data_IF_863858346836
#
_entry.id   IF_863858346836
#
_cell.length_a   1.000
_cell.length_b   1.000
_cell.length_c   1.000
_cell.angle_alpha   90.00
_cell.angle_beta   90.00
_cell.angle_gamma   90.00
#
_symmetry.space_group_name_H-M   'P 1'
#
loop_
_entity.id
_entity.type
_entity.pdbx_description
1 polymer ?
#
# COMPACT_ATOMS: atom_id res chain seq x y z
N UNK A 1 -13.11 -82.30 -6.88
CA UNK A 1 -13.50 -80.69 -7.08
C UNK A 1 -13.43 -79.85 -5.67
N UNK A 2 -12.05 -78.68 -6.07
CA UNK A 2 -12.14 -78.09 -5.17
C UNK A 2 -12.49 -76.55 -5.67
N UNK A 3 -13.01 -75.55 -4.74
CA UNK A 3 -14.02 -74.70 -4.51
C UNK A 3 -13.14 -73.21 -4.86
N UNK A 4 -13.65 -73.02 -5.86
CA UNK A 4 -13.15 -71.24 -6.22
C UNK A 4 -13.86 -70.49 -4.73
N UNK A 5 -12.65 -69.29 -4.24
CA UNK A 5 -12.62 -68.11 -4.46
C UNK A 5 -11.79 -67.16 -3.84
N UNK A 6 -11.01 -66.62 -4.59
CA UNK A 6 -9.87 -65.47 -4.55
C UNK A 6 -10.71 -64.51 -3.37
N UNK A 7 -10.18 -63.91 -2.34
CA UNK A 7 -10.11 -62.44 -1.99
C UNK A 7 -8.85 -61.69 -1.70
N UNK A 8 -7.97 -61.03 -2.85
CA UNK A 8 -7.14 -60.38 -2.77
C UNK A 8 -7.61 -59.03 -2.06
N UNK A 9 -7.28 -58.82 -0.64
CA UNK A 9 -8.19 -57.57 0.10
C UNK A 9 -6.98 -56.85 0.09
N UNK A 10 -6.91 -55.41 -1.40
CA UNK A 10 -6.26 -54.90 -1.32
C UNK A 10 -6.40 -53.70 -0.80
N UNK A 11 -5.78 -53.11 0.81
CA UNK A 11 -6.11 -52.10 1.30
C UNK A 11 -5.56 -50.61 0.61
N UNK A 12 -6.36 -50.15 -0.26
CA UNK A 12 -5.73 -48.91 -0.43
C UNK A 12 -5.90 -47.89 0.14
N UNK A 13 -4.92 -47.93 1.21
CA UNK A 13 -4.76 -46.46 1.81
C UNK A 13 -4.52 -45.18 1.14
N UNK A 14 -5.34 -44.69 0.84
CA UNK A 14 -5.46 -43.12 0.18
C UNK A 14 -5.53 -42.75 1.36
N UNK A 15 -4.67 -42.07 2.65
CA UNK A 15 -4.06 -40.93 3.19
C UNK A 15 -4.25 -39.82 2.15
N UNK A 16 -5.26 -39.29 2.38
CA UNK A 16 -5.38 -37.98 1.24
C UNK A 16 -3.73 -36.93 1.98
N UNK A 17 -2.95 -37.25 1.53
CA UNK A 17 -1.86 -35.85 1.34
C UNK A 17 -2.73 -35.06 1.42
N UNK A 18 -2.86 -34.02 2.78
CA UNK A 18 -2.64 -32.56 2.75
C UNK A 18 -1.74 -32.12 2.24
N UNK A 19 -1.65 -31.79 0.84
CA UNK A 19 -0.32 -30.15 0.81
C UNK A 19 -1.27 -29.49 1.03
N UNK A 20 -0.97 -28.82 2.05
CA UNK A 20 -0.94 -27.58 2.35
C UNK A 20 -0.06 -27.18 1.65
N UNK A 21 -0.39 -26.41 0.42
CA UNK A 21 0.87 -25.35 -0.15
C UNK A 21 0.46 -24.16 0.83
N UNK A 22 1.44 -24.20 1.21
CA UNK A 22 1.65 -22.19 1.94
C UNK A 22 1.24 -21.51 1.18
N UNK A 23 0.43 -20.58 1.14
CA UNK A 23 0.51 -19.61 -0.03
C UNK A 23 1.16 -18.53 0.39
N UNK A 24 2.01 -18.61 -0.49
CA UNK A 24 3.45 -17.83 -0.87
C UNK A 24 3.02 -16.48 -1.72
N UNK A 25 1.96 -16.07 -1.17
CA UNK A 25 2.24 -14.86 -1.52
C UNK A 25 3.46 -13.86 -1.42
N UNK A 26 3.62 -13.30 -2.31
CA UNK A 26 5.15 -12.39 -2.33
C UNK A 26 5.44 -11.52 -3.20
N UNK A 27 5.85 -10.38 -3.49
CA UNK A 27 6.30 -9.30 -4.15
C UNK A 27 7.65 -8.97 -4.02
N UNK A 28 8.57 -9.30 -4.76
CA UNK A 28 9.74 -8.97 -5.60
C UNK A 28 10.38 -7.91 -6.19
N UNK A 29 11.25 -7.23 -6.09
CA UNK A 29 11.96 -6.39 -7.99
C UNK A 29 12.93 -7.90 -8.22
N UNK A 30 13.09 -7.42 -9.81
CA UNK A 30 14.03 -8.32 -10.39
C UNK A 30 14.27 -6.78 -11.41
N UNK A 31 15.92 -6.93 -11.11
CA UNK A 31 16.54 -5.51 -11.93
C UNK A 31 17.46 -6.05 -13.11
N UNK A 32 17.55 -5.36 -13.90
CA UNK A 32 18.45 -5.65 -15.18
C UNK A 32 20.12 -5.27 -14.95
N UNK A 33 20.15 -4.24 -14.05
CA UNK A 33 21.42 -3.81 -13.38
C UNK A 33 21.75 -3.67 -12.02
N UNK A 34 22.41 -3.33 -11.57
CA UNK A 34 23.65 -3.15 -9.91
C UNK A 34 22.69 -2.24 -9.52
N UNK A 35 22.76 -1.47 -10.28
CA UNK A 35 22.47 0.35 -9.37
C UNK A 35 20.54 0.78 -9.78
N UNK A 36 20.17 -0.62 -9.55
CA UNK A 36 18.11 -1.01 -9.97
C UNK A 36 17.68 0.17 -10.68
N UNK A 37 18.48 0.35 -11.63
CA UNK A 37 17.85 1.66 -12.86
C UNK A 37 17.07 1.28 -13.63
N UNK A 38 16.99 -0.59 -13.86
CA UNK A 38 15.76 -0.48 -14.86
C UNK A 38 15.00 -2.11 -13.34
N UNK A 39 13.90 -2.18 -12.91
CA UNK A 39 13.74 -3.19 -11.90
C UNK A 39 11.96 -3.56 -12.75
N UNK A 40 11.66 -5.05 -12.92
CA UNK A 40 10.51 -5.35 -12.95
C UNK A 40 10.19 -5.38 -11.19
N UNK A 41 9.16 -5.27 -11.86
CA UNK A 41 8.35 -5.42 -10.01
C UNK A 41 7.36 -6.95 -10.40
N UNK A 42 7.43 -8.19 -9.37
CA UNK A 42 6.98 -9.51 -9.96
C UNK A 42 6.41 -9.76 -8.84
N UNK A 43 4.76 -10.25 -9.06
CA UNK A 43 3.82 -10.82 -7.55
C UNK A 43 4.52 -12.33 -8.04
N UNK A 44 4.49 -13.01 -6.91
CA UNK A 44 4.03 -13.91 -6.92
C UNK A 44 3.06 -14.59 -6.00
N UNK A 45 2.39 -15.59 -6.33
CA UNK A 45 1.28 -16.29 -5.71
C UNK A 45 1.01 -17.83 -6.33
N UNK A 46 2.13 -18.15 -5.16
CA UNK A 46 2.18 -19.91 -5.13
C UNK A 46 3.54 -20.02 -6.22
N UNK A 47 2.81 -21.22 -7.17
CA UNK A 47 3.73 -21.38 -8.37
C UNK A 47 3.40 -19.84 -9.34
N UNK A 48 2.60 -19.44 -9.16
CA UNK A 48 2.33 -18.26 -10.57
C UNK A 48 3.17 -16.89 -10.44
N UNK A 49 3.99 -16.58 -11.44
CA UNK A 49 4.80 -15.19 -11.38
C UNK A 49 3.95 -13.91 -12.69
N UNK A 50 3.64 -13.19 -11.82
CA UNK A 50 3.20 -11.58 -13.05
C UNK A 50 3.82 -10.52 -12.68
N UNK A 51 4.83 -10.17 -13.80
CA UNK A 51 5.06 -8.95 -13.65
C UNK A 51 3.82 -7.95 -13.91
N UNK A 52 3.82 -6.82 -12.55
CA UNK A 52 3.01 -5.97 -12.04
C UNK A 52 3.48 -4.80 -12.67
N UNK A 53 4.75 -4.39 -12.74
CA UNK A 53 5.47 -3.16 -12.99
C UNK A 53 6.31 -3.45 -13.71
N UNK A 54 7.14 -2.43 -14.77
CA UNK A 54 8.32 -2.75 -15.70
C UNK A 54 9.03 -1.65 -15.77
N UNK A 55 10.08 -1.65 -15.40
CA UNK A 55 11.56 -0.46 -15.80
C UNK A 55 11.26 0.45 -14.80
N UNK A 56 10.66 -0.01 -13.45
CA UNK A 56 10.93 1.21 -12.83
C UNK A 56 11.79 1.31 -12.20
N UNK A 57 13.13 2.30 -11.24
CA UNK A 57 13.75 2.83 -11.15
C UNK A 57 13.56 2.68 -9.43
N UNK A 58 14.96 1.89 -8.97
CA UNK A 58 14.82 1.65 -7.60
C UNK A 58 13.93 1.32 -6.54
N UNK A 59 13.37 0.33 -6.54
CA UNK A 59 11.89 0.07 -5.84
C UNK A 59 12.07 -0.20 -4.56
N UNK A 60 11.34 0.36 -3.54
CA UNK A 60 11.61 -0.31 -2.31
C UNK A 60 10.48 -0.91 -1.92
N UNK A 61 10.34 -2.14 -1.44
CA UNK A 61 9.51 -3.11 -0.63
C UNK A 61 9.22 -3.41 0.35
N UNK A 62 7.94 -2.93 1.36
CA UNK A 62 8.03 -3.15 2.50
C UNK A 62 7.18 -4.38 2.83
N UNK A 63 7.24 -4.95 3.78
CA UNK A 63 5.82 -6.32 3.87
C UNK A 63 5.59 -5.49 5.37
N UNK A 64 3.77 -4.98 5.37
CA UNK A 64 3.75 -3.87 6.08
C UNK A 64 2.26 -4.63 7.09
N UNK A 65 2.14 -5.93 6.79
CA UNK A 65 1.46 -7.08 7.23
C UNK A 65 0.97 -8.07 6.63
N UNK A 66 0.54 -9.40 7.22
CA UNK A 66 0.74 -10.35 6.60
C UNK A 66 0.09 -10.34 5.09
N UNK A 67 0.97 -10.61 4.31
CA UNK A 67 0.46 -10.66 2.94
C UNK A 67 -0.06 -9.12 1.65
N UNK A 68 0.69 -8.12 2.82
CA UNK A 68 0.61 -7.28 2.34
C UNK A 68 1.65 -6.13 2.38
N UNK A 69 2.00 -6.21 1.45
CA UNK A 69 3.45 -5.04 0.97
C UNK A 69 3.33 -3.67 0.64
N UNK A 70 3.81 -2.75 0.85
CA UNK A 70 4.34 -1.53 0.34
C UNK A 70 5.32 -1.42 -0.15
N UNK A 71 5.02 -0.47 -1.57
CA UNK A 71 5.79 -0.31 -2.70
C UNK A 71 5.80 0.89 -3.05
N UNK A 72 7.44 1.62 -2.71
CA UNK A 72 7.65 2.79 -3.62
C UNK A 72 8.34 2.96 -4.82
N UNK A 73 7.57 3.02 -5.88
CA UNK A 73 8.42 3.07 -7.28
C UNK A 73 8.74 4.54 -7.77
N UNK A 74 10.11 4.92 -8.01
CA UNK A 74 10.22 5.80 -9.11
C UNK A 74 10.45 5.33 -10.37
N UNK A 75 9.27 6.22 -11.32
CA UNK A 75 9.38 6.72 -12.59
C UNK A 75 10.43 7.86 -13.31
N UNK A 76 11.07 8.53 -12.48
CA UNK A 76 11.82 9.79 -13.17
C UNK A 76 11.41 10.54 -11.81
N UNK A 77 11.50 12.18 -12.31
CA UNK A 77 11.60 13.11 -11.65
C UNK A 77 10.33 14.00 -12.22
N UNK A 78 9.34 14.56 -11.39
CA UNK A 78 8.93 13.49 -10.47
C UNK A 78 7.73 12.82 -10.82
N UNK A 79 8.32 11.74 -10.40
CA UNK A 79 6.98 10.76 -10.17
C UNK A 79 7.59 9.24 -9.07
N UNK A 80 6.56 9.34 -8.33
CA UNK A 80 6.40 8.96 -7.04
C UNK A 80 5.45 8.09 -6.80
N UNK A 81 5.54 6.33 -7.19
CA UNK A 81 4.29 5.88 -7.57
C UNK A 81 4.24 5.38 -5.62
N UNK A 82 3.32 5.57 -5.04
CA UNK A 82 2.72 4.40 -3.89
C UNK A 82 1.81 3.13 -4.16
N UNK A 83 2.36 2.08 -3.90
CA UNK A 83 1.71 0.92 -4.28
C UNK A 83 0.98 0.39 -2.93
N UNK A 84 -0.29 -0.22 -2.75
CA UNK A 84 -0.66 -1.15 -1.71
C UNK A 84 -0.97 -2.62 -2.14
N UNK A 85 -0.07 -3.83 -2.08
CA UNK A 85 -0.13 -5.22 -2.90
C UNK A 85 -0.93 -6.16 -1.74
N UNK A 86 -1.87 -6.21 -1.40
CA UNK A 86 -2.26 -7.73 -1.02
C UNK A 86 -2.60 -8.32 -2.06
N UNK A 87 -2.69 -9.95 -1.74
CA UNK A 87 -2.84 -11.01 -1.99
C UNK A 87 -4.03 -10.82 -3.43
N UNK A 88 -5.51 -10.40 -2.85
CA UNK A 88 -6.53 -9.76 -3.43
C UNK A 88 -6.98 -8.88 -3.98
N UNK A 89 -6.16 -7.72 -3.22
CA UNK A 89 -6.64 -6.18 -3.53
C UNK A 89 -4.83 -5.69 -3.92
N UNK A 90 -5.46 -4.38 -4.26
CA UNK A 90 -4.46 -3.44 -4.60
C UNK A 90 -5.17 -1.82 -4.65
N UNK A 91 -4.22 -0.86 -4.17
CA UNK A 91 -4.01 0.32 -3.81
C UNK A 91 -3.16 1.04 -4.50
N UNK A 92 -3.48 2.81 -4.61
CA UNK A 92 -2.33 3.20 -5.30
C UNK A 92 -2.66 4.87 -4.82
N UNK A 93 -1.13 5.55 -4.58
CA UNK A 93 -1.54 7.06 -4.87
C UNK A 93 0.08 7.25 -5.09
N UNK A 94 -0.10 8.70 -5.86
CA UNK A 94 1.11 9.30 -6.13
C UNK A 94 1.19 10.42 -4.93
N UNK A 95 0.11 10.77 -4.50
CA UNK A 95 0.09 12.45 -3.33
C UNK A 95 -0.12 11.57 -1.84
N UNK A 96 0.47 10.22 -1.96
CA UNK A 96 0.94 10.40 -0.08
C UNK A 96 1.43 11.21 0.66
N UNK A 97 1.01 11.53 1.70
CA UNK A 97 0.87 12.53 2.96
C UNK A 97 1.60 11.74 3.81
N UNK A 98 0.91 10.65 4.07
CA UNK A 98 1.31 10.03 5.26
C UNK A 98 0.45 8.73 5.15
N UNK A 99 0.88 7.27 6.10
CA UNK A 99 0.32 6.16 6.30
C UNK A 99 0.84 5.61 7.80
N UNK A 100 -0.44 5.29 8.73
CA UNK A 100 -0.48 4.51 9.24
C UNK A 100 -0.47 2.97 9.04
N UNK A 101 0.53 1.62 9.25
CA UNK A 101 0.41 0.83 8.71
C UNK A 101 0.17 0.10 9.79
N UNK A 102 -0.39 0.52 11.47
CA UNK A 102 -0.81 0.04 11.97
C UNK A 102 -2.52 -0.13 12.07
N UNK A 103 -3.14 1.01 11.62
CA UNK A 103 -4.55 1.30 11.58
C UNK A 103 -4.73 1.05 9.94
N UNK A 104 -3.85 0.96 9.04
CA UNK A 104 -4.16 0.88 7.75
C UNK A 104 -4.75 1.95 7.32
N UNK A 105 -4.58 3.40 7.61
CA UNK A 105 -5.01 4.52 7.66
C UNK A 105 -3.62 5.38 6.47
N UNK A 106 -4.59 5.60 5.24
CA UNK A 106 -3.78 6.46 4.39
C UNK A 106 -4.26 8.24 3.94
N UNK A 107 -3.16 8.39 4.28
CA UNK A 107 -3.19 10.40 4.02
C UNK A 107 -2.51 10.30 2.83
N UNK A 108 -3.31 11.15 1.88
CA UNK A 108 -3.28 11.27 0.46
C UNK A 108 -3.36 12.72 0.60
N UNK A 109 -3.22 13.74 -0.81
CA UNK A 109 -4.01 14.90 -0.94
C UNK A 109 -4.77 14.47 -2.67
N UNK A 110 -5.61 14.78 -3.18
CA UNK A 110 -5.83 15.41 -4.51
C UNK A 110 -5.70 16.78 -5.15
N UNK A 111 -4.83 17.04 -5.22
CA UNK A 111 -4.19 18.55 -5.80
C UNK A 111 -5.01 19.20 -6.58
N UNK A 112 -6.15 18.12 -7.64
CA UNK A 112 -6.65 18.88 -8.64
C UNK A 112 -8.26 19.24 -7.85
N UNK A 113 -8.73 18.10 -7.30
CA UNK A 113 -10.09 19.04 -6.03
C UNK A 113 -9.31 19.41 -5.24
N UNK A 114 -7.96 20.04 -4.98
CA UNK A 114 -7.80 20.75 -3.69
C UNK A 114 -8.36 20.31 -2.35
N UNK A 115 -7.96 19.18 -2.29
CA UNK A 115 -8.53 18.58 -0.84
C UNK A 115 -7.28 17.62 -0.37
N UNK A 116 -7.48 17.24 1.27
CA UNK A 116 -6.90 16.03 1.62
C UNK A 116 -7.27 15.16 2.43
N UNK A 117 -7.41 13.88 2.17
CA UNK A 117 -8.42 12.27 2.27
C UNK A 117 -7.64 11.67 2.92
N UNK A 118 -8.58 11.08 3.78
CA UNK A 118 -8.39 9.85 4.73
C UNK A 118 -8.88 8.77 3.89
N UNK A 119 -8.31 7.49 3.94
CA UNK A 119 -9.22 6.13 3.38
C UNK A 119 -8.33 4.97 3.93
N UNK A 120 -8.67 4.00 4.54
CA UNK A 120 -8.19 2.65 5.12
C UNK A 120 -7.93 1.94 3.28
N UNK A 121 -6.12 1.44 3.32
CA UNK A 121 -5.67 0.89 2.48
C UNK A 121 -6.89 -0.37 1.91
N UNK A 122 -6.94 -0.35 0.62
CA UNK A 122 -8.06 -1.07 0.08
C UNK A 122 -8.97 -0.80 0.00
N UNK A 123 -9.51 0.27 0.36
CA UNK A 123 -10.94 0.80 0.35
C UNK A 123 -11.07 2.27 -0.40
N UNK A 124 -12.44 2.03 -1.07
CA UNK A 124 -12.30 3.01 -1.98
C UNK A 124 -13.19 4.19 -1.77
N UNK A 125 -13.80 4.31 -0.17
CA UNK A 125 -14.46 5.04 0.46
C UNK A 125 -13.43 6.29 1.03
N UNK A 126 -13.15 7.54 0.75
CA UNK A 126 -12.59 8.25 1.07
C UNK A 126 -13.36 9.31 2.32
N UNK A 127 -12.65 10.00 2.82
CA UNK A 127 -13.16 10.84 4.00
C UNK A 127 -12.12 12.43 3.53
N UNK A 128 -13.26 13.13 3.60
CA UNK A 128 -12.54 14.93 2.98
C UNK A 128 -11.98 14.97 4.65
N UNK A 129 -10.75 15.39 4.89
CA UNK A 129 -9.82 16.35 5.97
C UNK A 129 -10.20 17.29 5.94
N UNK A 130 -9.31 18.06 4.47
CA UNK A 130 -9.09 19.66 4.63
C UNK A 130 -9.93 19.70 2.91
N UNK A 131 -10.65 20.81 3.36
CA UNK A 131 -10.46 21.60 1.84
C UNK A 131 -9.33 22.61 1.50
N UNK A 132 -8.62 22.76 0.83
CA UNK A 132 -7.45 23.59 -0.04
C UNK A 132 -7.57 25.00 -0.20
N UNK A 133 -9.44 24.69 -0.68
CA UNK A 133 -9.71 26.56 -1.31
C UNK A 133 -10.30 27.34 -0.31
N UNK A 134 -10.12 26.86 0.90
CA UNK A 134 -10.30 27.70 1.94
C UNK A 134 -9.07 28.95 2.16
N UNK A 135 -9.37 30.02 2.04
CA UNK A 135 -8.71 31.36 2.14
C UNK A 135 -7.67 31.05 3.50
N UNK A 136 -7.84 30.11 4.10
CA UNK A 136 -6.74 30.11 5.32
C UNK A 136 -5.08 29.17 4.71
N UNK A 137 -6.17 29.06 3.31
CA UNK A 137 -4.96 27.93 3.21
C UNK A 137 -4.00 28.99 1.64
N UNK A 138 -4.45 29.80 1.35
CA UNK A 138 -3.67 30.80 0.09
C UNK A 138 -2.25 31.22 0.68
N UNK A 139 -2.61 30.58 1.60
CA UNK A 139 -0.47 30.84 2.20
C UNK A 139 0.47 29.76 1.45
N UNK A 140 -0.35 28.44 0.96
CA UNK A 140 0.24 27.61 0.87
C UNK A 140 0.98 28.06 -0.93
N UNK A 141 2.13 27.56 -1.16
CA UNK A 141 2.79 28.36 -2.71
C UNK A 141 2.12 27.55 -3.62
N UNK A 142 1.78 27.78 -4.06
CA UNK A 142 1.00 27.43 -5.26
C UNK A 142 1.90 26.08 -6.35
N UNK A 143 1.64 25.15 -5.83
CA UNK A 143 2.52 23.99 -6.32
C UNK A 143 1.76 22.74 -7.10
N UNK A 144 2.02 22.50 -8.08
CA UNK A 144 1.47 21.43 -9.10
C UNK A 144 1.04 20.30 -7.88
N UNK A 145 1.34 19.97 -6.70
CA UNK A 145 1.59 18.78 -6.00
C UNK A 145 1.63 19.44 -4.58
N UNK A 146 -0.16 19.37 -4.01
CA UNK A 146 0.01 19.49 -2.44
C UNK A 146 0.71 18.55 -2.05
N UNK A 147 0.80 17.51 -2.15
CA UNK A 147 1.28 16.43 -0.87
C UNK A 147 2.63 16.67 -0.36
N UNK A 148 3.35 17.69 -1.19
CA UNK A 148 4.68 17.89 -0.98
C UNK A 148 5.34 18.97 0.32
N UNK A 149 3.83 19.88 0.39
CA UNK A 149 3.97 20.59 1.48
C UNK A 149 3.82 20.14 2.85
N UNK A 150 3.05 18.73 2.87
CA UNK A 150 2.23 18.03 4.02
C UNK A 150 3.34 16.37 4.34
N UNK A 151 3.33 16.18 3.44
CA UNK A 151 4.25 15.32 3.60
C UNK A 151 6.04 14.60 4.53
N UNK A 152 6.42 15.93 4.76
CA UNK A 152 7.94 15.37 4.97
C UNK A 152 7.50 15.64 6.86
N UNK A 153 6.84 16.33 7.36
CA UNK A 153 6.79 17.02 8.93
C UNK A 153 5.36 16.26 9.32
N UNK A 154 4.42 15.69 8.66
CA UNK A 154 2.96 15.17 8.92
C UNK A 154 3.33 13.79 9.43
N UNK A 155 2.96 13.38 10.80
CA UNK A 155 2.50 11.92 11.26
C UNK A 155 1.92 11.88 12.38
N UNK A 156 1.55 10.48 12.29
CA UNK A 156 0.61 9.89 13.65
C UNK A 156 1.43 9.75 14.62
N UNK A 157 0.45 10.10 16.04
CA UNK A 157 0.61 9.90 17.34
C UNK A 157 0.68 8.42 17.30
N UNK A 158 1.17 8.33 19.00
CA UNK A 158 0.83 6.46 19.17
C UNK A 158 -0.68 6.22 19.64
N UNK A 159 -1.47 7.47 19.41
CA UNK A 159 -2.87 7.04 19.62
C UNK A 159 -3.43 6.72 18.66
N UNK A 160 -2.76 6.90 17.22
CA UNK A 160 -3.39 6.91 15.62
C UNK A 160 -4.17 8.38 15.26
N UNK A 161 -3.87 9.65 15.89
CA UNK A 161 -4.22 10.77 15.70
C UNK A 161 -3.23 11.52 14.96
N UNK A 162 -3.67 11.65 13.30
CA UNK A 162 -3.08 12.44 12.60
C UNK A 162 -2.39 13.78 13.06
N UNK A 163 -1.00 14.45 13.30
CA UNK A 163 -0.73 15.61 13.11
C UNK A 163 -0.13 16.08 11.71
N UNK A 164 -1.15 16.78 11.02
CA UNK A 164 -1.16 17.06 9.72
C UNK A 164 -0.44 18.58 9.56
N UNK A 165 0.81 18.56 9.39
CA UNK A 165 1.85 19.83 9.25
C UNK A 165 1.87 20.08 7.91
N UNK A 166 1.53 21.42 7.29
CA UNK A 166 2.50 21.77 5.90
C UNK A 166 3.89 22.78 6.34
N UNK A 167 4.63 22.40 5.69
CA UNK A 167 5.63 23.23 6.06
C UNK A 167 6.64 23.79 4.25
N UNK A 168 7.04 24.68 4.51
CA UNK A 168 8.02 25.32 3.10
C UNK A 168 9.27 25.21 4.01
N UNK A 169 10.03 24.62 3.60
CA UNK A 169 11.70 24.83 3.57
C UNK A 169 11.93 24.93 5.25
N UNK A 170 11.27 23.95 6.18
CA UNK A 170 11.12 23.88 7.14
C UNK A 170 10.18 25.00 8.13
N UNK A 171 10.19 26.41 7.80
CA UNK A 171 8.79 26.86 8.20
C UNK A 171 7.33 26.60 8.14
N UNK A 172 6.80 26.33 9.30
CA UNK A 172 5.80 25.95 9.91
C UNK A 172 4.53 27.09 8.77
N UNK A 173 3.57 26.99 7.99
CA UNK A 173 2.42 27.22 7.41
C UNK A 173 1.27 27.19 8.18
N UNK A 174 1.25 25.81 8.38
CA UNK A 174 -0.01 24.78 9.07
C UNK A 174 -0.19 24.24 9.79
N UNK A 175 -0.83 24.13 10.66
CA UNK A 175 -0.85 22.80 11.85
C UNK A 175 -1.92 22.43 12.24
N UNK A 176 -2.53 21.45 12.31
CA UNK A 176 -3.77 20.72 12.65
C UNK A 176 -3.86 19.30 12.79
N UNK A 177 -4.29 19.20 14.44
CA UNK A 177 -4.25 17.38 14.95
C UNK A 177 -5.90 17.18 14.67
N UNK A 178 -5.87 15.52 13.55
CA UNK A 178 -7.22 15.33 13.68
C UNK A 178 -7.19 13.97 14.20
N UNK A 179 -8.12 13.83 15.17
CA UNK A 179 -8.48 12.51 15.85
C UNK A 179 -8.86 11.66 14.79
N UNK A 180 -8.29 10.28 14.70
CA UNK A 180 -9.16 9.21 14.47
C UNK A 180 -9.29 9.28 12.65
N UNK A 181 -8.30 9.94 12.28
CA UNK A 181 -8.45 10.06 10.26
C UNK A 181 -9.54 9.29 9.52
N UNK A 182 -9.60 8.04 10.10
CA UNK A 182 -9.54 6.81 9.50
C UNK A 182 -10.53 6.36 10.05
N UNK A 183 -10.88 6.76 11.00
CA UNK A 183 -12.14 6.37 12.06
C UNK A 183 -13.38 6.02 11.29
N UNK A 184 -14.01 4.65 11.70
CA UNK A 184 -15.59 5.75 11.80
C UNK A 184 -16.59 6.51 12.05
N UNK A 185 -17.69 7.18 11.83
CA UNK A 185 -18.05 8.08 12.00
C UNK A 185 -18.74 7.09 13.53
N UNK A 186 -18.48 7.98 14.70
CA UNK A 186 -19.60 7.34 15.80
C UNK A 186 -20.98 8.60 15.05
N UNK A 187 -22.02 7.88 14.82
CA UNK A 187 -23.10 8.79 14.60
C UNK A 187 -24.05 8.84 15.74
#
# INVERSE_FOLDING_TARGET
MLNKKNIACLIFVFLSLKIYAEDDFNVISQCTDEFETSCDLVLINGSEKNIFLRNIKSPSIEEIGKDVFHVVSSCGSPCVGNYFIGKHAKDYTEELIKVDFKSKCIIESDSNEKKIYAKKIFSNTRKTLINLNEKKFDILPSKFNYYSDFNEMSYFDKFGNLNLIANDFGEILFKKKIKNPCGNYEK
#
